data_IF_413850771749
#
_entry.id   IF_413850771749
#
_cell.length_a   1.000
_cell.length_b   1.000
_cell.length_c   1.000
_cell.angle_alpha   90.00
_cell.angle_beta   90.00
_cell.angle_gamma   90.00
#
_symmetry.space_group_name_H-M   'P 1'
#
loop_
_entity.id
_entity.type
_entity.pdbx_description
1 polymer ?
#
# COMPACT_ATOMS: atom_id res chain seq x y z
N UNK A 1 7.33 -16.93 -20.09
CA UNK A 1 7.05 -16.07 -18.35
C UNK A 1 5.70 -14.70 -18.45
N UNK A 2 6.38 -13.75 -19.43
CA UNK A 2 5.12 -13.38 -19.58
C UNK A 2 3.77 -13.72 -20.12
N UNK A 3 3.59 -14.47 -20.62
CA UNK A 3 2.37 -15.74 -21.08
C UNK A 3 1.80 -16.32 -20.08
N UNK A 4 2.51 -16.93 -19.11
CA UNK A 4 1.84 -17.36 -17.83
C UNK A 4 1.55 -16.51 -16.43
N UNK A 5 2.27 -15.26 -16.81
CA UNK A 5 1.57 -14.46 -15.72
C UNK A 5 0.81 -13.49 -16.00
N UNK A 6 0.30 -13.04 -17.30
CA UNK A 6 -0.94 -13.00 -17.76
C UNK A 6 -2.15 -13.94 -17.90
N UNK A 7 -1.86 -15.19 -17.54
CA UNK A 7 -3.13 -16.36 -17.38
C UNK A 7 -3.07 -16.45 -16.51
N UNK A 8 -1.89 -16.16 -15.19
CA UNK A 8 -2.47 -15.47 -13.77
C UNK A 8 -3.68 -14.49 -13.36
N UNK A 9 -3.21 -13.56 -14.11
CA UNK A 9 -4.12 -12.28 -13.87
C UNK A 9 -5.52 -12.17 -14.47
N UNK A 10 -5.53 -13.10 -15.62
CA UNK A 10 -7.11 -13.28 -16.25
C UNK A 10 -7.81 -14.20 -15.18
N UNK A 11 -6.76 -15.42 -14.84
CA UNK A 11 -7.68 -16.24 -14.24
C UNK A 11 -7.96 -15.71 -12.39
N UNK A 12 -7.85 -14.72 -12.15
CA UNK A 12 -7.82 -13.76 -10.67
C UNK A 12 -9.22 -12.45 -11.37
N UNK A 13 -8.98 -12.03 -11.89
CA UNK A 13 -9.72 -11.60 -12.70
C UNK A 13 -11.22 -12.13 -13.07
N UNK A 14 -11.40 -13.20 -13.30
CA UNK A 14 -12.05 -14.16 -13.80
C UNK A 14 -12.83 -14.94 -12.19
N UNK A 15 -12.00 -14.88 -11.26
CA UNK A 15 -12.27 -15.43 -9.79
C UNK A 15 -13.03 -14.29 -9.28
N UNK A 16 -12.74 -12.44 -9.27
CA UNK A 16 -13.56 -11.60 -9.07
C UNK A 16 -14.68 -10.96 -9.00
N UNK A 17 -14.89 -11.58 -10.69
CA UNK A 17 -16.19 -11.25 -11.17
C UNK A 17 -16.90 -12.29 -10.80
N UNK A 18 -16.61 -13.77 -10.44
CA UNK A 18 -17.53 -14.98 -10.00
C UNK A 18 -17.65 -14.37 -8.16
N UNK A 19 -16.58 -13.96 -8.01
CA UNK A 19 -17.14 -13.85 -6.27
C UNK A 19 -18.41 -12.64 -6.10
N UNK A 20 -18.01 -11.97 -6.90
CA UNK A 20 -18.48 -10.86 -6.53
C UNK A 20 -20.34 -11.09 -7.31
N UNK A 21 -20.58 -12.21 -8.73
CA UNK A 21 -21.88 -12.57 -8.74
C UNK A 21 -21.87 -13.44 -7.21
N UNK A 22 -21.84 -13.76 -7.09
CA UNK A 22 -21.82 -14.80 -5.65
C UNK A 22 -22.50 -14.29 -4.45
N UNK A 23 -21.55 -12.75 -4.29
CA UNK A 23 -22.04 -11.78 -3.21
C UNK A 23 -23.52 -10.94 -3.70
N UNK A 24 -23.49 -10.50 -5.08
CA UNK A 24 -24.60 -10.13 -5.47
C UNK A 24 -26.19 -10.51 -5.41
N UNK A 25 -25.91 -11.72 -6.09
CA UNK A 25 -27.14 -12.72 -6.44
C UNK A 25 -27.24 -13.38 -5.52
N UNK A 26 -28.40 -13.60 -5.07
CA UNK A 26 -29.39 -14.93 -4.00
C UNK A 26 -28.52 -15.92 -3.42
N UNK A 27 -27.94 -16.02 -2.68
CA UNK A 27 -27.64 -16.68 -2.12
C UNK A 27 -28.41 -18.21 -1.19
N UNK A 28 -29.02 -18.88 -1.55
CA UNK A 28 -29.05 -20.09 -1.11
C UNK A 28 -28.72 -20.69 0.00
N UNK A 29 -29.56 -21.29 1.05
CA UNK A 29 -29.19 -22.05 2.15
C UNK A 29 -27.73 -23.31 1.82
N UNK A 30 -27.77 -23.75 0.14
CA UNK A 30 -27.01 -24.86 0.58
C UNK A 30 -25.62 -24.20 -0.64
N UNK A 31 -24.10 -24.20 -0.40
CA UNK A 31 -23.41 -23.66 -1.61
C UNK A 31 -23.59 -23.53 -2.80
N UNK A 32 -24.24 -22.94 -3.69
CA UNK A 32 -24.35 -23.19 -5.44
C UNK A 32 -22.21 -23.89 -5.50
N UNK A 33 -22.88 -24.66 -6.79
CA UNK A 33 -21.59 -24.22 -7.68
C UNK A 33 -20.57 -23.69 -7.45
N UNK A 34 -20.96 -22.16 -7.56
CA UNK A 34 -20.19 -21.25 -8.38
C UNK A 34 -19.69 -20.67 -6.69
N UNK A 35 -20.40 -20.85 -5.98
CA UNK A 35 -19.27 -20.82 -5.05
C UNK A 35 -18.76 -21.48 -4.22
N UNK A 36 -18.94 -23.08 -4.20
CA UNK A 36 -18.49 -23.97 -4.38
C UNK A 36 -16.54 -23.73 -4.80
N UNK A 37 -16.75 -23.02 -6.30
CA UNK A 37 -15.51 -22.65 -7.07
C UNK A 37 -15.26 -21.86 -6.10
N UNK A 38 -15.33 -20.86 -5.66
CA UNK A 38 -14.77 -19.55 -4.63
C UNK A 38 -14.49 -20.29 -3.88
N UNK A 39 -14.57 -21.10 -3.07
CA UNK A 39 -14.36 -21.70 -1.93
C UNK A 39 -12.82 -22.45 -2.07
N UNK A 40 -13.37 -23.29 -3.40
CA UNK A 40 -11.77 -24.44 -4.04
C UNK A 40 -11.39 -22.99 -4.60
N UNK A 41 -11.23 -21.60 -4.89
CA UNK A 41 -10.28 -21.28 -5.46
C UNK A 41 -9.37 -20.40 -4.27
N UNK A 42 -9.60 -20.32 -3.36
CA UNK A 42 -9.50 -19.57 -1.85
C UNK A 42 -8.29 -20.48 -1.13
N UNK A 43 -9.59 -21.51 -0.94
CA UNK A 43 -8.67 -22.77 -0.44
C UNK A 43 -7.09 -23.37 -0.88
N UNK A 44 -7.25 -23.51 -2.41
CA UNK A 44 -5.97 -23.64 -3.49
C UNK A 44 -4.97 -22.30 -2.85
N UNK A 45 -5.47 -21.52 -2.84
CA UNK A 45 -4.74 -19.77 -2.62
C UNK A 45 -3.79 -19.82 -1.18
N UNK A 46 -4.44 -20.76 -0.48
CA UNK A 46 -4.13 -20.86 1.37
C UNK A 46 -3.10 -21.44 0.99
N UNK A 47 -3.39 -22.88 0.75
CA UNK A 47 -2.19 -24.24 0.23
C UNK A 47 -1.25 -23.78 -0.74
N UNK A 48 -1.35 -22.75 -1.24
CA UNK A 48 0.08 -21.90 -1.97
C UNK A 48 0.67 -21.31 -1.08
N UNK A 49 -0.05 -20.47 -0.37
CA UNK A 49 0.98 -19.83 0.91
C UNK A 49 1.40 -20.47 2.39
N UNK A 50 0.96 -21.81 2.46
CA UNK A 50 1.57 -22.61 3.20
C UNK A 50 2.61 -22.98 2.41
N UNK A 51 2.31 -23.60 1.36
CA UNK A 51 3.45 -24.14 0.93
C UNK A 51 4.93 -22.89 0.93
N UNK A 52 4.36 -21.55 0.17
CA UNK A 52 5.23 -21.01 0.42
C UNK A 52 6.19 -20.49 1.44
N UNK A 53 5.74 -20.34 2.99
CA UNK A 53 6.03 -20.56 4.03
C UNK A 53 6.96 -22.12 4.17
N UNK A 54 6.64 -23.17 4.32
CA UNK A 54 7.45 -24.36 4.09
C UNK A 54 8.68 -24.68 3.61
N UNK A 55 8.63 -23.95 2.02
CA UNK A 55 9.77 -23.54 1.17
C UNK A 55 10.67 -22.70 1.42
N UNK A 56 10.35 -21.89 2.40
CA UNK A 56 11.64 -20.40 3.10
C UNK A 56 12.85 -21.57 3.51
N UNK A 57 13.78 -20.60 3.33
CA UNK A 57 15.22 -21.10 3.42
C UNK A 57 15.74 -21.37 4.65
N UNK A 58 15.04 -20.87 6.06
CA UNK A 58 15.70 -21.02 6.94
C UNK A 58 15.03 -22.67 7.54
N UNK A 59 15.94 -22.80 8.68
CA UNK A 59 15.73 -24.59 9.41
C UNK A 59 14.28 -24.51 10.18
N UNK A 60 14.24 -23.48 11.06
CA UNK A 60 13.16 -23.08 12.07
C UNK A 60 11.71 -22.18 11.90
N UNK A 61 10.74 -23.15 11.90
CA UNK A 61 9.14 -22.44 11.76
C UNK A 61 9.08 -21.47 12.11
N UNK A 62 9.39 -21.01 13.27
CA UNK A 62 9.12 -19.58 13.55
C UNK A 62 9.79 -18.49 13.02
N UNK A 63 11.22 -18.79 12.87
CA UNK A 63 11.65 -17.59 11.84
C UNK A 63 11.72 -17.58 10.64
N UNK A 64 10.90 -18.83 9.97
CA UNK A 64 10.13 -18.72 8.73
C UNK A 64 9.09 -17.43 8.90
N UNK A 65 8.16 -18.05 9.28
CA UNK A 65 7.14 -16.95 9.67
C UNK A 65 6.89 -15.50 10.26
N UNK A 66 8.40 -15.59 11.23
CA UNK A 66 8.43 -14.31 11.09
C UNK A 66 9.53 -12.75 9.78
N UNK A 67 9.94 -13.93 9.35
CA UNK A 67 10.61 -13.51 7.78
C UNK A 67 9.66 -12.97 6.32
N UNK A 68 8.62 -14.14 6.85
CA UNK A 68 7.45 -13.95 5.55
C UNK A 68 6.29 -12.60 6.14
N UNK A 69 6.19 -12.83 7.51
CA UNK A 69 5.35 -11.20 7.92
C UNK A 69 6.16 -10.46 7.45
N UNK A 70 6.94 -10.11 7.21
CA UNK A 70 7.69 -8.42 6.86
C UNK A 70 6.90 -8.06 5.90
N UNK A 71 6.79 -8.79 5.32
CA UNK A 71 6.18 -8.33 3.99
C UNK A 71 4.67 -7.82 3.72
N UNK A 72 4.12 -6.69 3.59
CA UNK A 72 2.78 -6.09 3.55
C UNK A 72 2.16 -6.71 3.04
N UNK A 73 2.20 -7.37 2.05
CA UNK A 73 1.31 -8.08 1.03
C UNK A 73 1.11 -9.48 1.43
N UNK A 74 1.71 -10.33 1.82
CA UNK A 74 1.64 -11.09 2.48
C UNK A 74 1.46 -11.09 4.01
N UNK A 75 1.61 -9.98 4.65
CA UNK A 75 0.04 -9.98 6.27
C UNK A 75 -1.08 -9.90 6.00
N UNK A 76 -1.30 -8.96 4.25
CA UNK A 76 -2.97 -8.49 3.71
C UNK A 76 -3.67 -9.53 3.10
N UNK A 77 -2.44 -10.54 2.44
CA UNK A 77 -2.88 -11.97 2.16
C UNK A 77 -3.86 -12.53 2.70
N UNK A 78 -2.93 -13.20 3.87
CA UNK A 78 -3.11 -13.96 5.51
C UNK A 78 -4.36 -13.29 6.03
N UNK A 79 -4.72 -12.06 6.34
CA UNK A 79 -6.23 -11.81 6.87
C UNK A 79 -7.10 -11.77 6.10
N UNK A 80 -7.15 -11.76 4.73
CA UNK A 80 -7.74 -11.79 4.13
C UNK A 80 -8.45 -13.40 3.42
N UNK A 81 -7.65 -14.51 3.92
CA UNK A 81 -7.82 -15.83 3.43
C UNK A 81 -8.17 -15.98 5.11
N UNK A 82 -7.77 -15.64 6.03
CA UNK A 82 -8.56 -16.10 7.29
C UNK A 82 -9.94 -15.70 7.50
N UNK A 83 -10.44 -14.28 7.09
CA UNK A 83 -11.94 -13.70 7.23
C UNK A 83 -12.74 -14.81 6.67
N UNK A 84 -11.91 -14.87 4.96
CA UNK A 84 -12.62 -15.60 3.71
C UNK A 84 -13.32 -17.22 4.76
N UNK A 85 -12.16 -17.75 5.69
CA UNK A 85 -12.26 -19.16 6.07
C UNK A 85 -13.29 -18.94 7.17
N UNK A 86 -13.15 -17.88 7.95
CA UNK A 86 -14.25 -17.75 9.07
C UNK A 86 -15.51 -17.65 8.62
N UNK A 87 -15.66 -16.63 7.32
CA UNK A 87 -16.49 -16.48 6.66
C UNK A 87 -17.49 -17.52 6.25
N UNK A 88 -16.81 -18.75 5.33
CA UNK A 88 -17.59 -19.77 4.90
C UNK A 88 -17.80 -20.88 6.22
N UNK A 89 -17.20 -20.91 7.09
CA UNK A 89 -17.39 -21.86 8.41
C UNK A 89 -18.38 -21.66 8.76
N UNK A 90 -18.89 -20.14 8.46
CA UNK A 90 -20.34 -19.52 9.64
C UNK A 90 -21.51 -19.33 8.07
N UNK A 91 -21.37 -19.67 7.30
CA UNK A 91 -21.98 -19.69 5.80
C UNK A 91 -22.65 -21.04 5.85
N UNK A 92 -21.82 -22.16 6.44
CA UNK A 92 -22.14 -23.75 6.66
C UNK A 92 -23.25 -23.76 8.22
N UNK A 93 -23.07 -22.96 9.11
CA UNK A 93 -23.91 -22.89 9.98
C UNK A 93 -25.46 -22.47 9.87
N UNK A 94 -26.10 -23.13 10.92
CA UNK A 94 -27.76 -22.56 10.65
C UNK A 94 -27.91 -21.01 11.08
N UNK A 95 -28.84 -20.36 11.18
CA UNK A 95 -29.68 -19.06 11.13
C UNK A 95 -29.63 -18.95 12.54
N UNK A 96 -29.16 -17.63 13.21
CA UNK A 96 -28.52 -16.36 12.86
C UNK A 96 -27.49 -16.45 11.98
N UNK A 97 -26.08 -17.21 12.08
CA UNK A 97 -24.86 -17.08 12.07
C UNK A 97 -24.34 -16.82 10.35
N UNK A 98 -25.19 -17.58 9.53
CA UNK A 98 -25.32 -17.22 7.73
C UNK A 98 -25.61 -16.18 7.66
N UNK A 99 -26.22 -15.38 8.37
CA UNK A 99 -26.20 -13.90 7.80
C UNK A 99 -24.83 -12.75 7.67
N UNK A 100 -24.52 -13.55 9.30
CA UNK A 100 -22.95 -12.82 9.20
C UNK A 100 -21.55 -13.63 8.57
N UNK A 101 -21.84 -14.59 8.17
CA UNK A 101 -21.34 -15.33 7.04
C UNK A 101 -21.35 -14.26 6.15
N UNK A 102 -22.25 -13.76 5.47
CA UNK A 102 -22.49 -12.82 4.35
C UNK A 102 -21.94 -11.89 4.26
N UNK A 103 -22.20 -11.31 5.32
CA UNK A 103 -21.37 -9.94 5.96
C UNK A 103 -20.06 -9.71 5.40
N UNK A 104 -19.41 -11.07 6.34
CA UNK A 104 -18.30 -11.34 5.93
C UNK A 104 -17.56 -11.52 5.00
N UNK A 105 -18.33 -12.10 3.74
CA UNK A 105 -17.74 -12.32 2.65
C UNK A 105 -17.83 -10.86 1.63
N UNK A 106 -19.10 -10.25 2.17
CA UNK A 106 -19.21 -8.35 1.46
C UNK A 106 -17.73 -7.36 2.11
N UNK A 107 -17.69 -7.70 3.26
CA UNK A 107 -15.94 -7.05 3.63
C UNK A 107 -15.23 -7.66 3.03
N UNK A 108 -14.95 -9.08 3.19
CA UNK A 108 -13.83 -9.80 2.14
C UNK A 108 -13.58 -9.33 0.86
N UNK A 109 -14.24 -9.05 -0.08
CA UNK A 109 -14.05 -9.03 -1.42
C UNK A 109 -13.40 -7.38 -1.03
N UNK A 110 -13.62 -6.75 -0.16
CA UNK A 110 -12.29 -5.38 -0.26
C UNK A 110 -11.07 -5.81 -0.26
N UNK A 111 -10.85 -6.74 0.47
CA UNK A 111 -9.27 -7.10 0.68
C UNK A 111 -9.18 -7.80 -0.46
N UNK A 112 -9.51 -8.54 -1.45
CA UNK A 112 -9.37 -9.44 -2.47
C UNK A 112 -9.30 -8.05 -4.00
N UNK A 113 -9.59 -7.47 -3.42
CA UNK A 113 -9.37 -5.75 -4.78
C UNK A 113 -8.91 -5.14 -4.55
N UNK A 114 -8.30 -4.80 -2.91
CA UNK A 114 -6.59 -4.65 -2.32
C UNK A 114 -5.46 -5.37 -3.46
N UNK A 115 -5.57 -6.88 -3.48
CA UNK A 115 -4.67 -8.04 -3.88
C UNK A 115 -4.59 -7.65 -5.26
N UNK A 116 -5.78 -6.81 -6.17
CA UNK A 116 -5.73 -6.64 -7.28
C UNK A 116 -3.95 -5.08 -7.55
N UNK A 117 -4.04 -4.68 -6.67
CA UNK A 117 -2.92 -3.60 -6.52
C UNK A 117 -1.34 -4.33 -6.31
N UNK A 118 -1.13 -5.44 -6.16
CA UNK A 118 -0.01 -6.20 -5.92
C UNK A 118 0.18 -6.62 -7.34
N UNK A 119 -0.62 -6.45 -7.81
CA UNK A 119 -1.12 -7.28 -9.36
C UNK A 119 -0.51 -6.56 -9.80
N UNK A 120 -0.57 -5.25 -10.07
CA UNK A 120 -0.26 -3.74 -11.34
C UNK A 120 1.09 -3.56 -10.64
N UNK A 121 1.22 -3.78 -9.57
CA UNK A 121 2.37 -3.49 -8.79
C UNK A 121 3.40 -4.11 -9.75
N UNK A 122 3.84 -4.88 -10.41
CA UNK A 122 4.38 -5.76 -11.67
C UNK A 122 4.37 -4.75 -12.48
N UNK A 123 4.01 -4.06 -13.16
CA UNK A 123 3.26 -3.60 -14.74
C UNK A 123 4.32 -2.41 -14.41
N UNK A 124 5.22 -2.26 -15.43
CA UNK A 124 5.83 -1.15 -15.67
C UNK A 124 5.29 0.38 -15.70
N UNK A 125 4.58 0.83 -15.53
CA UNK A 125 3.33 1.61 -16.27
C UNK A 125 2.84 1.97 -14.55
N UNK A 126 1.91 1.00 -14.19
CA UNK A 126 1.26 1.59 -12.83
C UNK A 126 2.19 1.04 -11.51
N UNK A 127 3.46 0.36 -11.74
CA UNK A 127 4.20 -0.03 -10.26
C UNK A 127 4.90 0.99 -9.72
N UNK A 128 4.99 2.26 -10.25
CA UNK A 128 5.80 3.00 -9.55
C UNK A 128 4.85 3.50 -9.01
N UNK A 129 3.79 3.56 -9.42
CA UNK A 129 2.78 4.44 -8.60
C UNK A 129 1.76 3.99 -7.71
N UNK A 130 1.77 2.42 -7.68
CA UNK A 130 1.62 1.88 -6.46
C UNK A 130 2.54 1.75 -5.19
N UNK A 131 3.85 1.75 -5.74
CA UNK A 131 4.78 1.91 -4.58
C UNK A 131 4.49 3.48 -3.48
N UNK A 132 4.38 4.42 -4.76
CA UNK A 132 4.99 6.23 -4.03
C UNK A 132 3.24 5.75 -3.35
N UNK A 133 1.72 5.44 -3.35
CA UNK A 133 1.28 5.40 -2.77
C UNK A 133 1.16 4.63 -1.45
N UNK A 134 1.83 3.47 -1.69
CA UNK A 134 2.17 2.81 -0.40
C UNK A 134 2.84 3.58 0.60
N UNK A 135 3.91 4.45 -0.09
CA UNK A 135 4.92 5.10 0.66
C UNK A 135 4.58 6.35 1.59
N UNK A 136 3.53 7.07 0.30
CA UNK A 136 2.98 7.94 1.11
C UNK A 136 1.90 7.66 1.93
N UNK A 137 1.15 6.83 2.53
CA UNK A 137 0.26 6.58 3.03
C UNK A 137 1.08 6.37 4.79
N UNK A 138 2.19 5.90 4.40
CA UNK A 138 3.09 5.82 6.04
C UNK A 138 2.85 7.46 6.86
N UNK A 139 3.04 8.66 5.68
CA UNK A 139 3.29 9.83 6.05
C UNK A 139 1.98 10.35 6.38
N UNK A 140 0.95 9.90 5.58
CA UNK A 140 -0.66 10.41 6.00
C UNK A 140 -1.29 10.16 7.59
N UNK A 141 -0.64 8.81 8.41
CA UNK A 141 -1.20 8.16 9.15
C UNK A 141 -0.78 9.33 10.12
N UNK A 142 0.54 9.67 10.32
CA UNK A 142 0.96 10.82 11.21
C UNK A 142 -0.55 12.36 11.47
N UNK A 143 -0.24 12.85 10.16
CA UNK A 143 -1.49 13.22 10.19
C UNK A 143 -2.88 13.36 10.37
N UNK A 144 -3.19 12.10 10.43
CA UNK A 144 -4.67 11.59 10.17
C UNK A 144 -4.83 11.66 12.12
N UNK A 145 -3.55 11.15 12.70
CA UNK A 145 -3.74 11.60 14.01
C UNK A 145 -3.67 12.60 14.58
N UNK A 146 -2.91 13.85 14.38
CA UNK A 146 -3.19 15.34 14.52
C UNK A 146 -5.02 15.92 13.99
N UNK A 147 -5.17 15.57 12.67
CA UNK A 147 -6.65 15.53 12.52
C UNK A 147 -7.93 14.90 13.72
N UNK A 148 -7.71 14.08 14.01
CA UNK A 148 -7.77 12.88 15.10
C UNK A 148 -8.19 13.77 16.43
N UNK A 149 -7.32 14.55 17.39
CA UNK A 149 -7.30 15.15 18.40
C UNK A 149 -8.10 16.42 17.70
N UNK A 150 -8.28 16.87 16.87
CA UNK A 150 -8.75 18.30 17.00
C UNK A 150 -10.33 17.92 16.38
N UNK A 151 -10.51 16.47 15.36
CA UNK A 151 -12.05 16.36 15.38
C UNK A 151 -12.54 15.47 16.88
N UNK A 152 -11.93 15.12 17.74
CA UNK A 152 -12.68 14.75 19.12
C UNK A 152 -12.63 16.06 20.18
N UNK A 153 -11.83 16.61 20.14
CA UNK A 153 -11.51 18.05 21.08
C UNK A 153 -13.43 18.74 20.10
N UNK A 154 -13.40 19.04 19.16
CA UNK A 154 -15.15 19.53 18.76
C UNK A 154 -15.82 18.14 18.96
N UNK A 155 -16.22 17.33 18.79
CA UNK A 155 -17.17 16.23 19.08
C UNK A 155 -17.78 15.98 20.34
N UNK A 156 -16.58 16.31 21.26
CA UNK A 156 -16.84 16.01 22.69
C UNK A 156 -17.69 17.61 23.22
N UNK A 157 -16.80 18.60 22.94
CA UNK A 157 -17.32 19.46 22.80
C UNK A 157 -18.78 19.81 22.72
N UNK A 158 -19.09 19.86 21.34
CA UNK A 158 -20.46 19.80 20.89
C UNK A 158 -21.58 18.70 21.81
N UNK A 159 -21.52 17.62 21.37
CA UNK A 159 -21.99 17.11 22.66
C UNK A 159 -22.71 16.46 23.74
N UNK A 160 -21.51 17.22 24.23
CA UNK A 160 -21.90 17.76 25.88
C UNK A 160 -22.23 19.18 25.75
N UNK A 161 -22.19 19.84 24.73
CA UNK A 161 -23.27 21.13 25.07
C UNK A 161 -24.77 20.90 24.44
N UNK A 162 -24.62 19.93 23.66
CA UNK A 162 -26.17 20.19 23.04
C UNK A 162 -27.22 18.75 23.33
N UNK A 163 -26.41 18.04 24.21
CA UNK A 163 -27.02 16.51 24.91
C UNK A 163 -26.59 16.56 26.27
N UNK A 164 -27.13 17.53 26.98
CA UNK A 164 -26.76 17.66 28.81
C UNK A 164 -26.95 15.75 29.24
N UNK A 165 -26.56 15.42 29.76
CA UNK A 165 -26.62 14.05 30.71
C UNK A 165 -27.49 12.96 29.82
N UNK A 166 -27.19 12.51 28.79
CA UNK A 166 -26.82 11.82 28.05
C UNK A 166 -26.79 10.37 28.64
N UNK A 167 -27.17 9.15 28.37
CA UNK A 167 -27.21 8.10 29.35
C UNK A 167 -25.51 7.60 28.21
N UNK A 168 -24.75 6.62 29.05
CA UNK A 168 -23.70 5.95 28.58
C UNK A 168 -24.27 4.71 27.14
N UNK A 169 -24.21 5.16 25.73
CA UNK A 169 -24.44 4.17 24.85
C UNK A 169 -23.52 4.59 23.60
N UNK A 170 -22.75 3.81 22.94
CA UNK A 170 -22.70 3.52 21.90
C UNK A 170 -23.06 4.39 20.55
N UNK A 171 -24.10 4.98 20.89
CA UNK A 171 -24.93 5.92 20.00
C UNK A 171 -24.14 7.03 19.90
N UNK A 172 -23.75 7.71 21.46
CA UNK A 172 -23.40 8.80 21.91
C UNK A 172 -21.78 8.47 21.23
N UNK A 173 -21.12 7.68 21.81
CA UNK A 173 -19.82 7.27 21.43
C UNK A 173 -19.39 7.89 19.46
N UNK A 174 -20.21 7.11 18.96
CA UNK A 174 -20.31 7.24 17.46
C UNK A 174 -21.32 8.71 16.72
N UNK A 175 -21.30 9.56 17.54
CA UNK A 175 -22.13 10.45 17.14
C UNK A 175 -20.86 11.66 17.53
N UNK A 176 -20.14 11.33 18.59
CA UNK A 176 -18.75 12.25 18.58
C UNK A 176 -17.75 12.04 17.74
N UNK A 177 -17.98 11.17 16.70
CA UNK A 177 -16.98 10.88 15.97
C UNK A 177 -17.58 11.06 14.57
N UNK A 178 -18.99 10.64 14.36
CA UNK A 178 -18.92 10.73 12.38
C UNK A 178 -19.68 11.90 12.48
N UNK A 179 -20.26 12.95 13.05
CA UNK A 179 -20.79 14.06 13.12
C UNK A 179 -19.76 15.30 12.22
N UNK A 180 -18.41 15.22 13.14
CA UNK A 180 -17.64 16.01 12.86
C UNK A 180 -16.93 15.47 11.55
N UNK A 181 -16.44 14.17 11.52
CA UNK A 181 -15.77 13.51 9.92
C UNK A 181 -16.49 13.89 8.83
N UNK A 182 -17.75 13.89 8.82
CA UNK A 182 -18.26 14.05 7.31
C UNK A 182 -18.50 15.95 7.43
N UNK A 183 -18.60 17.14 8.37
CA UNK A 183 -18.26 17.91 8.27
C UNK A 183 -17.04 18.57 7.68
N UNK A 184 -16.01 17.76 7.74
CA UNK A 184 -14.41 18.23 6.99
C UNK A 184 -14.48 17.36 5.97
N UNK A 185 -15.68 16.80 5.15
CA UNK A 185 -15.88 17.05 3.59
C UNK A 185 -16.83 17.48 3.39
N UNK A 186 -17.22 18.56 3.63
CA UNK A 186 -17.94 19.71 3.03
C UNK A 186 -20.06 19.02 3.97
N UNK A 187 -19.97 17.98 4.02
CA UNK A 187 -21.53 17.87 4.89
C UNK A 187 -21.40 18.65 5.95
N UNK A 188 -21.94 19.82 5.39
CA UNK A 188 -22.28 20.65 7.30
C UNK A 188 -23.88 20.16 7.37
N UNK A 189 -24.05 19.33 8.36
CA UNK A 189 -25.01 18.65 9.01
C UNK A 189 -25.99 19.81 9.84
N UNK A 190 -26.31 21.03 8.93
CA UNK A 190 -26.91 22.42 9.25
C UNK A 190 -28.43 22.05 9.41
N UNK A 191 -28.98 20.85 8.78
CA UNK A 191 -30.16 20.82 8.99
C UNK A 191 -30.54 19.82 10.04
N UNK A 192 -29.36 18.96 10.49
CA UNK A 192 -29.62 18.12 11.76
C UNK A 192 -29.07 18.77 13.01
N UNK A 193 -27.92 20.12 12.66
CA UNK A 193 -27.86 20.67 14.20
C UNK A 193 -28.41 21.82 13.89
N UNK A 194 -29.59 21.81 13.40
CA UNK A 194 -30.51 22.79 13.18
C UNK A 194 -32.02 21.92 12.85
N UNK A 195 -31.77 21.07 13.84
CA UNK A 195 -33.56 20.44 14.30
C UNK A 195 -34.36 20.32 13.20
N UNK A 196 -34.27 19.76 12.47
CA UNK A 196 -35.46 19.46 11.23
C UNK A 196 -35.58 18.06 11.71
N UNK A 197 -36.74 17.52 12.03
CA UNK A 197 -37.95 17.78 12.28
C UNK A 197 -39.11 17.72 13.42
N UNK A 198 -39.28 18.99 13.38
CA UNK A 198 -40.38 19.10 13.79
C UNK A 198 -40.97 20.61 13.74
N UNK A 199 -40.47 21.69 13.93
CA UNK A 199 -41.09 22.98 13.45
C UNK A 199 -40.48 23.70 12.63
N UNK A 200 -40.74 23.80 11.85
CA UNK A 200 -40.51 24.91 10.93
C UNK A 200 -41.03 26.00 11.49
N UNK A 201 -40.02 26.86 10.82
CA UNK A 201 -39.84 28.40 11.23
C UNK A 201 -38.69 29.19 11.93
N UNK A 202 -37.62 28.83 12.71
CA UNK A 202 -36.87 29.73 13.13
C UNK A 202 -35.47 29.21 13.39
N UNK A 203 -34.94 28.25 12.15
CA UNK A 203 -33.23 27.90 12.04
C UNK A 203 -32.47 28.67 11.27
N UNK A 204 -32.82 29.93 10.77
CA UNK A 204 -31.86 30.99 10.65
C UNK A 204 -31.84 32.12 12.04
N UNK A 205 -32.07 31.68 13.33
CA UNK A 205 -31.67 32.63 14.41
C UNK A 205 -30.74 31.91 15.28
N UNK A 206 -30.01 33.24 15.80
CA UNK A 206 -28.99 32.51 16.56
C UNK A 206 -29.18 32.29 17.96
N UNK A 207 -31.01 32.38 18.48
CA UNK A 207 -31.37 32.43 18.96
C UNK A 207 -33.01 31.46 18.58
N UNK A 208 -32.93 30.20 18.86
CA UNK A 208 -34.43 29.60 18.27
C UNK A 208 -35.31 29.63 19.79
N UNK A 209 -36.72 30.14 19.31
CA UNK A 209 -37.53 30.16 20.65
C UNK A 209 -37.51 28.92 21.36
N UNK A 210 -36.87 28.98 22.58
CA UNK A 210 -37.03 27.81 23.80
C UNK A 210 -37.93 28.54 25.15
N UNK A 211 -37.79 27.80 25.11
CA UNK A 211 -38.82 27.64 26.45
C UNK A 211 -40.05 26.59 27.70
N UNK A 212 -39.57 26.41 28.95
CA UNK A 212 -40.38 25.51 29.59
C UNK A 212 -41.62 26.02 29.52
N UNK A 213 -42.21 24.53 28.93
CA UNK A 213 -44.24 24.39 28.65
C UNK A 213 -44.33 25.82 27.94
N UNK A 214 -43.34 26.37 26.81
CA UNK A 214 -44.44 27.16 26.08
C UNK A 214 -44.61 26.79 25.23
N UNK A 215 -45.33 26.72 24.30
CA UNK A 215 -45.97 26.55 23.00
C UNK A 215 -46.17 27.26 21.78
N UNK A 216 -45.58 27.41 20.13
CA UNK A 216 -45.26 27.74 19.42
C UNK A 216 -46.62 28.17 18.74
N UNK A 217 -47.11 29.16 17.83
CA UNK A 217 -48.07 29.46 17.38
C UNK A 217 -48.66 28.52 16.55
N UNK A 218 -48.06 27.29 16.21
CA UNK A 218 -48.66 26.46 15.64
C UNK A 218 -49.01 24.86 16.35
N UNK A 219 -49.23 25.48 17.93
CA UNK A 219 -49.16 24.86 18.90
C UNK A 219 -48.35 23.55 19.02
N UNK A 220 -47.09 23.60 19.21
CA UNK A 220 -46.17 22.78 19.07
C UNK A 220 -45.51 22.88 20.70
N UNK A 221 -44.97 21.96 21.44
CA UNK A 221 -44.38 22.45 22.59
C UNK A 221 -42.89 22.70 22.49
N UNK A 222 -42.36 23.90 22.70
CA UNK A 222 -40.97 24.25 22.67
C UNK A 222 -39.89 23.66 23.32
N UNK A 223 -39.00 23.28 22.83
CA UNK A 223 -37.78 23.35 23.38
C UNK A 223 -37.29 23.76 24.81
N UNK A 224 -36.41 23.00 26.18
CA UNK A 224 -36.37 23.49 27.14
C UNK A 224 -34.69 23.84 26.49
N UNK A 225 -34.62 25.48 26.85
CA UNK A 225 -33.20 26.29 26.32
C UNK A 225 -32.05 25.46 27.55
N UNK A 226 -31.19 25.54 25.79
CA UNK A 226 -29.61 24.75 26.64
C UNK A 226 -28.63 26.38 26.90
N UNK A 227 -28.05 26.36 28.32
CA UNK A 227 -27.30 27.37 28.29
C UNK A 227 -25.99 26.98 27.00
N UNK A 228 -26.00 27.64 26.81
CA UNK A 228 -24.69 27.96 25.91
C UNK A 228 -24.47 27.53 24.72
N UNK A 229 -26.02 27.17 24.13
CA UNK A 229 -26.00 26.96 22.95
C UNK A 229 -25.72 27.57 21.44
N UNK A 230 -25.55 29.11 21.78
CA UNK A 230 -24.74 29.84 20.88
C UNK A 230 -23.32 29.93 20.81
N UNK A 231 -22.50 28.78 21.93
CA UNK A 231 -21.07 28.62 21.91
C UNK A 231 -20.70 27.76 20.32
N UNK A 232 -22.02 26.72 20.16
CA UNK A 232 -21.68 25.94 19.55
C UNK A 232 -21.51 25.94 18.12
N UNK A 233 -22.55 27.01 17.25
CA UNK A 233 -21.95 27.70 16.65
C UNK A 233 -20.72 28.09 15.80
N UNK A 234 -19.90 28.69 17.16
CA UNK A 234 -19.11 29.48 17.15
C UNK A 234 -17.68 28.66 17.11
N UNK A 235 -18.00 27.37 17.67
CA UNK A 235 -16.50 26.33 17.60
C UNK A 235 -16.60 25.55 17.00
N UNK A 236 -17.85 25.68 16.10
CA UNK A 236 -18.01 24.77 14.91
C UNK A 236 -17.29 25.67 13.38
N UNK A 237 -17.90 27.53 13.41
CA UNK A 237 -16.63 28.09 12.61
C UNK A 237 -15.37 27.87 12.42
N UNK A 238 -14.88 27.94 13.98
CA UNK A 238 -13.53 27.93 14.53
C UNK A 238 -12.84 26.54 14.00
N UNK A 239 -14.19 25.00 14.07
CA UNK A 239 -13.46 23.78 13.94
C UNK A 239 -13.18 23.98 12.66
N UNK A 240 -13.68 24.10 11.28
CA UNK A 240 -14.15 24.24 9.90
C UNK A 240 -13.09 24.94 9.71
N UNK A 241 -12.77 26.30 10.14
CA UNK A 241 -11.18 26.93 9.91
C UNK A 241 -10.11 26.27 10.02
N UNK A 242 -10.15 25.99 10.79
CA UNK A 242 -9.00 24.88 11.01
C UNK A 242 -8.84 23.86 10.53
N UNK A 243 -9.70 22.73 10.55
CA UNK A 243 -9.42 21.13 9.46
C UNK A 243 -9.54 21.48 8.42
N UNK A 244 -10.22 22.36 7.83
CA UNK A 244 -11.01 22.47 6.17
C UNK A 244 -9.43 23.31 5.48
N UNK A 245 -9.77 24.58 6.24
CA UNK A 245 -8.39 25.59 5.90
C UNK A 245 -6.90 25.49 6.00
N UNK A 246 -6.89 25.17 7.76
CA UNK A 246 -5.34 25.10 7.27
C UNK A 246 -5.26 23.58 7.68
N UNK A 247 -5.41 22.45 8.34
CA UNK A 247 -5.27 21.38 8.13
C UNK A 247 -5.25 20.51 6.88
N UNK A 248 -6.58 20.19 5.98
CA UNK A 248 -6.74 19.65 4.68
C UNK A 248 -5.57 20.12 3.45
N UNK A 249 -5.84 21.12 3.66
CA UNK A 249 -4.43 22.18 2.59
C UNK A 249 -3.45 22.19 3.24
N UNK A 250 -2.69 21.81 4.36
CA UNK A 250 -1.17 21.55 4.73
C UNK A 250 -1.59 20.04 4.39
N UNK A 251 -1.95 19.04 4.68
CA UNK A 251 -1.82 17.65 3.96
C UNK A 251 -1.88 17.47 2.54
N UNK A 252 -2.66 18.38 1.50
CA UNK A 252 -2.30 18.36 0.21
C UNK A 252 -1.27 18.81 -0.07
N UNK A 253 0.03 19.79 0.73
CA UNK A 253 1.05 20.01 0.67
C UNK A 253 2.24 19.36 0.90
N UNK A 254 1.81 18.16 2.22
CA UNK A 254 3.01 17.13 2.54
C UNK A 254 2.59 16.16 1.46
N UNK A 255 1.66 15.61 0.96
CA UNK A 255 1.26 14.58 0.05
C UNK A 255 1.83 15.28 -1.22
N UNK A 256 2.32 16.24 -1.98
CA UNK A 256 2.58 16.86 -3.02
C UNK A 256 4.03 16.58 -2.71
N UNK A 257 4.98 17.23 -1.51
CA UNK A 257 6.48 17.22 -1.43
C UNK A 257 6.59 15.87 -1.30
N UNK A 258 6.08 14.70 -0.56
CA UNK A 258 6.19 13.20 -0.77
C UNK A 258 6.32 13.07 -2.12
N UNK A 259 5.29 13.10 -2.64
CA UNK A 259 5.22 12.58 -3.72
C UNK A 259 6.70 12.70 -4.88
N UNK A 260 6.94 14.29 -4.80
CA UNK A 260 7.79 14.56 -5.73
C UNK A 260 9.05 13.73 -5.28
N UNK A 261 9.06 13.82 -4.17
CA UNK A 261 10.49 12.72 -3.44
C UNK A 261 10.16 11.30 -3.89
N UNK A 262 9.40 10.42 -3.47
CA UNK A 262 9.48 9.24 -3.99
C UNK A 262 9.08 8.80 -5.23
N UNK A 263 8.93 9.86 -6.23
CA UNK A 263 8.66 9.94 -7.31
C UNK A 263 10.21 9.89 -8.13
N UNK A 264 10.96 10.69 -7.51
CA UNK A 264 12.60 10.47 -7.96
C UNK A 264 13.16 9.03 -7.60
N UNK A 265 12.57 8.38 -6.57
CA UNK A 265 13.42 7.27 -6.23
C UNK A 265 12.46 5.86 -6.41
N UNK A 266 11.41 6.14 -6.84
CA UNK A 266 10.44 4.51 -7.13
C UNK A 266 10.28 3.82 -8.82
N UNK A 267 11.05 4.85 -9.54
CA UNK A 267 11.87 3.69 -10.71
C UNK A 267 12.68 3.21 -9.89
N UNK A 268 13.44 3.10 -8.97
CA UNK A 268 14.87 2.24 -8.82
C UNK A 268 14.19 1.31 -8.10
N UNK A 269 13.54 1.52 -7.15
CA UNK A 269 13.02 0.58 -6.34
C UNK A 269 11.86 -0.69 -6.84
N UNK A 270 11.11 0.25 -7.83
CA UNK A 270 10.45 -0.47 -8.89
C UNK A 270 10.88 -1.53 -9.65
N UNK A 271 12.59 -0.94 -9.93
CA UNK A 271 13.49 -2.05 -10.98
C UNK A 271 13.48 -3.24 -10.43
N UNK A 272 14.02 -2.96 -8.65
CA UNK A 272 14.26 -4.05 -7.75
C UNK A 272 13.19 -4.77 -7.43
N UNK A 273 12.14 -4.81 -7.32
CA UNK A 273 10.64 -4.93 -6.99
C UNK A 273 10.63 -6.00 -7.81
N UNK A 274 9.97 -5.88 -9.15
CA UNK A 274 10.29 -6.54 -10.23
C UNK A 274 11.33 -7.39 -10.77
N UNK A 275 12.69 -7.52 -10.10
CA UNK A 275 13.27 -8.67 -10.32
C UNK A 275 13.25 -9.56 -9.22
N UNK A 276 13.05 -9.42 -8.10
CA UNK A 276 12.55 -9.70 -6.52
C UNK A 276 11.47 -10.62 -7.34
N UNK A 277 10.42 -10.11 -8.11
CA UNK A 277 9.19 -10.88 -8.45
C UNK A 277 9.07 -12.28 -9.56
N UNK A 278 10.01 -11.36 -10.47
CA UNK A 278 10.61 -12.36 -11.69
C UNK A 278 10.90 -13.52 -11.10
N UNK A 279 11.94 -13.98 -10.15
CA UNK A 279 12.62 -14.43 -9.31
C UNK A 279 11.86 -15.82 -8.41
N UNK A 280 10.46 -14.79 -7.92
CA UNK A 280 9.46 -15.57 -7.41
C UNK A 280 8.68 -16.55 -8.20
N UNK A 281 8.44 -15.74 -9.62
CA UNK A 281 7.61 -16.76 -10.43
C UNK A 281 8.41 -17.60 -11.25
N UNK A 282 9.51 -17.68 -11.13
CA UNK A 282 10.29 -18.69 -12.00
C UNK A 282 10.20 -19.67 -11.26
N UNK A 283 10.30 -19.77 -9.73
CA UNK A 283 10.43 -20.95 -8.90
C UNK A 283 8.92 -21.41 -8.72
N UNK A 284 7.89 -20.86 -8.90
CA UNK A 284 6.18 -21.22 -9.14
C UNK A 284 6.30 -22.26 -10.20
N UNK A 285 5.00 -23.45 -9.79
CA UNK A 285 4.52 -24.27 -10.87
C UNK A 285 3.92 -23.62 -11.85
N UNK A 286 4.01 -23.75 -13.39
CA UNK A 286 3.38 -23.23 -14.75
C UNK A 286 1.72 -22.92 -13.91
N UNK A 287 0.81 -23.47 -13.48
CA UNK A 287 -0.10 -23.94 -13.61
C UNK A 287 -1.16 -22.56 -12.78
N UNK A 288 -1.79 -21.81 -13.08
CA UNK A 288 -2.68 -20.81 -12.28
C UNK A 288 -3.96 -21.86 -10.88
N UNK A 289 -3.98 -21.13 -9.82
CA UNK A 289 -5.01 -21.71 -9.03
C UNK A 289 -6.64 -21.62 -9.51
N UNK A 290 -6.84 -23.08 -9.68
CA UNK A 290 -7.48 -23.75 -9.23
C UNK A 290 -6.32 -25.21 -9.58
N UNK A 291 -5.72 -25.37 -10.77
CA UNK A 291 -5.38 -26.61 -11.27
C UNK A 291 -3.75 -26.78 -10.85
N UNK A 292 -3.68 -25.77 -9.34
CA UNK A 292 -2.23 -26.30 -8.71
C UNK A 292 -2.29 -27.47 -8.12
N UNK A 293 -3.75 -28.11 -7.62
CA UNK A 293 -3.87 -29.11 -6.85
C UNK A 293 -3.51 -30.27 -7.71
N UNK A 294 -3.33 -30.43 -9.16
CA UNK A 294 -3.25 -31.11 -9.69
C UNK A 294 -1.37 -31.26 -10.07
N UNK A 295 -0.68 -30.36 -10.24
CA UNK A 295 0.19 -30.40 -9.92
C UNK A 295 0.98 -30.97 -8.70
N UNK A 296 0.77 -30.59 -7.63
CA UNK A 296 0.45 -31.04 -6.47
C UNK A 296 0.57 -32.50 -6.06
N UNK A 297 -0.53 -33.01 -6.49
CA UNK A 297 -0.41 -34.21 -6.62
C UNK A 297 0.26 -35.00 -7.32
N UNK A 298 0.85 -34.59 -8.53
CA UNK A 298 1.54 -34.97 -9.32
C UNK A 298 3.21 -35.01 -8.87
N UNK A 299 3.31 -34.41 -8.46
CA UNK A 299 4.41 -33.97 -7.37
C UNK A 299 4.97 -35.37 -6.35
N UNK A 300 3.73 -35.25 -5.86
CA UNK A 300 3.85 -35.77 -4.32
C UNK A 300 3.91 -37.77 -4.86
N UNK A 301 2.53 -37.73 -5.82
CA UNK A 301 2.81 -38.95 -6.55
C UNK A 301 4.58 -39.40 -6.95
N UNK A 302 4.48 -38.31 -7.62
CA UNK A 302 6.33 -38.44 -8.52
C UNK A 302 7.24 -39.11 -7.10
N UNK A 303 7.31 -38.22 -6.15
CA UNK A 303 7.91 -38.50 -4.74
C UNK A 303 8.30 -39.66 -3.92
N UNK A 304 6.50 -40.18 -4.40
CA UNK A 304 6.27 -41.23 -3.66
C UNK A 304 6.65 -42.25 -4.25
N UNK A 305 6.57 -42.18 -6.12
CA UNK A 305 7.15 -43.38 -6.81
C UNK A 305 8.58 -43.52 -6.63
N UNK A 306 9.70 -42.03 -6.32
CA UNK A 306 10.98 -42.09 -6.66
C UNK A 306 11.84 -42.44 -5.33
N UNK A 307 10.84 -42.48 -4.27
CA UNK A 307 11.08 -43.36 -2.81
C UNK A 307 10.79 -44.97 -2.86
N UNK A 308 9.82 -44.99 -4.18
CA UNK A 308 10.04 -46.83 -4.89
C UNK A 308 11.45 -47.04 -5.34
N UNK A 309 11.68 -46.42 -6.16
CA UNK A 309 12.87 -46.37 -7.38
C UNK A 309 14.18 -46.26 -6.59
N UNK A 310 14.83 -47.32 -6.47
CA UNK A 310 16.84 -46.73 -6.21
C UNK A 310 16.78 -45.78 -7.21
N UNK A 311 17.50 -44.19 -6.21
CA UNK A 311 18.33 -43.39 -6.73
C UNK A 311 18.87 -43.41 -7.85
N UNK A 312 19.26 -42.94 -9.64
CA UNK A 312 20.39 -43.32 -9.92
C UNK A 312 20.70 -42.35 -10.00
N UNK A 313 22.02 -42.14 -9.53
CA UNK A 313 23.09 -40.98 -9.55
C UNK A 313 23.25 -39.57 -10.14
N UNK A 314 22.24 -39.66 -11.20
CA UNK A 314 22.10 -38.54 -12.22
C UNK A 314 21.01 -37.52 -12.50
N UNK A 315 20.10 -37.50 -11.10
CA UNK A 315 18.80 -37.04 -11.64
C UNK A 315 18.90 -35.82 -10.73
N UNK A 316 20.00 -34.97 -10.46
CA UNK A 316 20.63 -34.15 -9.06
C UNK A 316 19.89 -32.87 -9.71
N UNK A 317 20.70 -32.32 -11.22
CA UNK A 317 20.61 -31.63 -11.54
C UNK A 317 19.04 -30.98 -12.32
N UNK A 318 18.22 -31.50 -12.55
CA UNK A 318 17.10 -30.67 -12.79
C UNK A 318 16.24 -29.57 -11.92
N UNK A 319 16.43 -29.37 -11.09
CA UNK A 319 16.21 -28.76 -10.10
C UNK A 319 16.95 -27.02 -9.83
N UNK A 320 18.23 -27.33 -10.46
CA UNK A 320 18.89 -25.98 -10.57
C UNK A 320 19.01 -24.89 -12.14
N UNK A 321 18.18 -25.76 -12.75
CA UNK A 321 17.65 -24.78 -14.56
C UNK A 321 16.91 -23.47 -14.46
N UNK A 322 17.44 -23.21 -13.20
CA UNK A 322 16.90 -21.57 -12.81
C UNK A 322 17.44 -20.46 -14.01
N UNK A 323 17.78 -19.33 -14.19
CA UNK A 323 18.27 -18.01 -13.95
C UNK A 323 19.28 -18.38 -14.58
N UNK A 324 20.22 -19.16 -13.85
CA UNK A 324 21.75 -19.67 -14.35
C UNK A 324 22.52 -20.62 -15.45
N UNK A 325 23.06 -19.71 -16.33
CA UNK A 325 23.17 -20.09 -17.37
C UNK A 325 24.70 -20.83 -16.92
N UNK A 326 24.66 -22.11 -17.72
CA UNK A 326 25.88 -22.89 -17.61
C UNK A 326 26.56 -22.65 -18.64
N UNK A 327 27.38 -21.96 -18.71
CA UNK A 327 28.69 -21.84 -19.87
C UNK A 327 29.96 -22.91 -19.80
N UNK A 328 30.26 -22.80 -20.71
CA UNK A 328 31.79 -23.97 -21.20
C UNK A 328 32.78 -23.38 -20.75
N UNK A 329 33.97 -24.12 -20.37
CA UNK A 329 35.13 -22.98 -19.69
C UNK A 329 35.52 -22.02 -20.59
N UNK A 330 35.39 -22.53 -22.28
CA UNK A 330 35.79 -21.84 -23.63
C UNK A 330 34.93 -20.30 -23.49
N UNK A 331 33.46 -20.21 -23.49
CA UNK A 331 33.04 -19.56 -23.89
C UNK A 331 33.06 -18.32 -22.25
N UNK A 332 33.02 -18.61 -21.02
CA UNK A 332 33.38 -18.07 -20.11
C UNK A 332 34.72 -17.31 -20.22
N UNK A 333 35.55 -18.19 -21.05
CA UNK A 333 37.03 -17.33 -20.95
C UNK A 333 36.86 -15.86 -22.08
N UNK A 334 36.17 -16.53 -23.02
CA UNK A 334 35.91 -15.53 -24.33
C UNK A 334 34.88 -14.52 -23.45
N UNK A 335 34.08 -14.79 -22.51
CA UNK A 335 33.38 -13.89 -21.91
C UNK A 335 34.03 -12.67 -21.34
N UNK A 336 35.26 -13.28 -20.43
CA UNK A 336 36.05 -12.56 -19.56
C UNK A 336 37.17 -11.41 -20.10
N UNK A 337 37.29 -12.26 -21.27
CA UNK A 337 38.37 -11.55 -22.45
C UNK A 337 37.71 -10.18 -22.87
N UNK A 338 36.41 -10.49 -23.30
CA UNK A 338 35.27 -9.11 -23.66
C UNK A 338 35.31 -8.29 -22.58
N UNK A 339 34.71 -8.62 -21.73
CA UNK A 339 34.46 -7.36 -20.44
C UNK A 339 35.63 -6.80 -19.72
N UNK A 340 37.22 -7.61 -20.05
CA UNK A 340 38.12 -6.57 -19.62
C UNK A 340 38.55 -5.84 -20.84
N UNK A 341 38.54 -6.24 -21.91
CA UNK A 341 38.48 -5.14 -23.48
C UNK A 341 37.12 -3.58 -22.83
N UNK A 342 35.88 -4.03 -22.47
CA UNK A 342 34.83 -3.35 -22.65
C UNK A 342 35.31 -2.73 -21.04
N UNK A 343 36.02 -2.82 -20.15
CA UNK A 343 36.16 -2.35 -19.25
C UNK A 343 37.09 -0.95 -19.43
N UNK A 344 38.18 -2.06 -19.79
CA UNK A 344 39.58 -0.97 -20.06
C UNK A 344 38.72 0.37 -20.78
N UNK A 345 37.94 0.12 -22.50
CA UNK A 345 37.70 1.04 -23.22
C UNK A 345 36.87 2.04 -22.37
N UNK A 346 35.87 2.05 -21.73
CA UNK A 346 35.04 2.71 -20.56
C UNK A 346 35.92 3.62 -19.04
N UNK A 347 37.34 3.03 -18.83
CA UNK A 347 38.10 4.08 -18.33
C UNK A 347 38.94 4.77 -19.07
N UNK A 348 39.34 4.29 -20.23
CA UNK A 348 39.80 5.75 -20.75
C UNK A 348 38.98 6.70 -21.49
N UNK A 349 37.81 6.06 -21.99
CA UNK A 349 36.65 7.57 -21.95
C UNK A 349 36.87 8.08 -20.74
N UNK A 350 36.41 7.84 -19.74
CA UNK A 350 36.48 8.62 -18.04
C UNK A 350 37.44 9.67 -18.17
N UNK A 351 38.42 9.20 -18.36
CA UNK A 351 39.70 9.67 -18.10
C UNK A 351 40.00 10.81 -19.26
N UNK A 352 39.45 10.50 -19.99
CA UNK A 352 39.18 11.56 -21.24
C UNK A 352 38.16 12.62 -21.31
N UNK A 353 37.16 12.35 -20.63
CA UNK A 353 36.03 12.90 -20.66
C UNK A 353 36.83 13.86 -19.28
N UNK A 354 36.93 13.74 -18.11
CA UNK A 354 37.52 14.51 -17.10
C UNK A 354 39.32 15.21 -17.36
N UNK A 355 39.82 14.45 -18.57
CA UNK A 355 40.92 15.68 -19.36
C UNK A 355 40.63 16.66 -19.88
N UNK A 356 38.96 16.64 -20.89
CA UNK A 356 38.41 17.35 -21.62
C UNK A 356 37.73 18.32 -20.89
N UNK A 357 37.63 18.19 -19.63
CA UNK A 357 36.76 18.80 -18.22
C UNK A 357 37.07 20.16 -18.05
N UNK A 358 36.25 21.24 -18.05
CA UNK A 358 36.73 22.56 -17.93
C UNK A 358 36.97 22.98 -16.44
N UNK A 359 36.96 22.54 -15.68
CA UNK A 359 38.03 22.48 -14.53
C UNK A 359 38.93 21.94 -14.45
N UNK A 360 39.56 20.77 -15.49
CA UNK A 360 40.96 20.02 -15.12
C UNK A 360 41.47 21.15 -16.11
N UNK A 361 40.64 21.61 -17.16
CA UNK A 361 41.53 22.55 -18.00
C UNK A 361 41.68 23.87 -17.49
N UNK A 362 41.04 24.67 -16.76
CA UNK A 362 41.22 25.95 -15.73
C UNK A 362 42.64 25.19 -14.40
N UNK A 363 42.22 24.27 -14.01
CA UNK A 363 43.67 23.85 -13.44
C UNK A 363 44.90 23.92 -13.78
N UNK A 364 45.22 23.06 -15.25
CA UNK A 364 46.23 22.90 -15.85
C UNK A 364 46.79 23.77 -15.90
N UNK A 365 45.80 25.44 -16.34
CA UNK A 365 45.94 26.07 -17.39
C UNK A 365 46.68 27.41 -16.57
N UNK A 366 46.35 27.17 -14.77
CA UNK A 366 46.42 27.57 -13.84
C UNK A 366 47.65 27.30 -13.41
N UNK A 367 47.89 26.02 -13.18
CA UNK A 367 49.22 25.66 -12.98
C UNK A 367 50.33 25.91 -13.73
N UNK A 368 50.19 26.14 -15.01
CA UNK A 368 50.90 26.62 -16.02
C UNK A 368 51.24 28.12 -15.83
N UNK A 369 50.34 29.07 -15.66
CA UNK A 369 50.32 30.22 -15.34
C UNK A 369 51.25 30.33 -13.52
N UNK A 370 51.18 29.81 -13.01
CA UNK A 370 51.74 30.04 -11.49
C UNK A 370 52.98 29.30 -11.66
N UNK A 371 53.58 28.65 -12.55
CA UNK A 371 54.91 28.09 -12.67
C UNK A 371 55.29 28.98 -13.85
N UNK A 372 54.91 29.89 -14.52
CA UNK A 372 55.56 31.02 -15.61
C UNK A 372 55.21 32.25 -14.44
N UNK A 373 54.73 32.27 -13.67
CA UNK A 373 55.11 33.59 -13.02
C UNK A 373 56.37 33.63 -12.00
N UNK A 374 55.96 32.16 -11.29
CA UNK A 374 57.06 31.45 -10.22
C UNK A 374 58.16 31.87 -11.27
N UNK A 375 58.61 31.57 -12.56
CA UNK A 375 59.99 31.21 -13.22
C UNK A 375 60.19 32.83 -13.34
N UNK A 376 59.34 33.80 -13.53
CA UNK A 376 59.47 35.27 -13.68
C UNK A 376 60.02 35.70 -12.75
N UNK A 377 59.61 34.95 -11.64
CA UNK A 377 60.06 35.68 -10.24
C UNK A 377 61.74 35.78 -9.48
N UNK A 378 61.82 34.29 -10.21
CA UNK A 378 63.08 33.33 -10.02
C UNK A 378 64.33 34.25 -11.32
N UNK A 379 64.11 34.16 -12.25
CA UNK A 379 64.60 34.96 -13.47
C UNK A 379 64.62 36.41 -13.15
N UNK A 380 64.05 37.04 -12.53
CA UNK A 380 63.94 38.60 -12.00
C UNK A 380 65.21 38.54 -10.34
N UNK A 381 65.84 37.49 -10.33
CA UNK A 381 66.11 37.33 -8.91
C UNK A 381 67.98 37.38 -9.62
N UNK A 382 68.09 37.55 -10.60
CA UNK A 382 69.63 37.30 -11.67
C UNK A 382 69.68 38.33 -12.57
N UNK A 383 69.06 39.31 -12.79
CA UNK A 383 68.98 40.41 -13.68
C UNK A 383 69.13 41.69 -11.94
N UNK A 384 70.16 41.90 -11.45
CA UNK A 384 70.99 43.17 -11.24
C UNK A 384 72.22 42.79 -10.98
N UNK A 385 73.18 42.14 -11.73
CA UNK A 385 74.77 41.98 -11.18
C UNK A 385 75.66 42.16 -12.53
N UNK A 386 75.18 42.03 -13.85
CA UNK A 386 75.50 42.23 -15.21
C UNK A 386 74.90 43.61 -15.67
N UNK A 387 75.14 44.18 -16.01
CA UNK A 387 74.90 46.15 -16.75
C UNK A 387 75.38 47.07 -16.05
N UNK A 388 76.75 47.55 -16.25
CA UNK A 388 76.94 49.05 -15.57
C UNK A 388 76.37 50.15 -15.92
#
# INVERSE_FOLDING_TARGET
MPLTVSAFQISYLGYLLLFNYVILVRMERWPCLQEWVVISYIVSLALEKIREILMSEPGKLSQKIKVWLQEYWNITDLVAISMFMIGAILRLQRQPYMGYGRVIYCVDIIFWYIRVLDIFGVNKYLGPYVMMIGKMMIDMLYFVVIMLVVLMSFGVARQAILHPDEEPSWKLARNIFYMPYWMIYGEVFADQIDRKNRIHIYAMEINPPCGDNQYDEDGKRLPPCIPGAWLTPAIMACYLLVANILLVNLLIAVFNNTFFEVKSISNQVWKFQRYQLIMTFHDRPVLPPPMIILSHIYIIIMRLSRRCRKKREGDQDEKDRGLKLFLSDEELKRLHEFEEQCVQEHFQEKEDEQQSSSEERIRVTCERCALATAWRRGSGFLRPFLGG
#
